data_IF_454149725214
#
_entry.id   IF_454149725214
#
_cell.length_a   1.000
_cell.length_b   1.000
_cell.length_c   1.000
_cell.angle_alpha   90.00
_cell.angle_beta   90.00
_cell.angle_gamma   90.00
#
_symmetry.space_group_name_H-M   'P 1'
#
loop_
_entity.id
_entity.type
_entity.pdbx_description
1 polymer ?
#
# COMPACT_ATOMS: atom_id res chain seq x y z
N UNK A 1 -5.47 -15.71 0.30
CA UNK A 1 -4.47 -14.70 0.30
C UNK A 1 -2.72 -15.59 -0.08
N UNK A 2 -2.65 -15.43 -0.97
CA UNK A 2 -2.23 -16.11 -2.01
C UNK A 2 -0.46 -16.34 -1.56
N UNK A 3 0.06 -15.32 -0.76
CA UNK A 3 1.85 -15.69 -0.01
C UNK A 3 1.43 -16.29 0.93
N UNK A 4 0.46 -16.36 1.91
CA UNK A 4 0.83 -16.47 2.84
C UNK A 4 0.12 -18.40 3.00
N UNK A 5 -0.78 -18.82 1.88
CA UNK A 5 -1.00 -20.05 1.87
C UNK A 5 0.05 -20.66 1.60
N UNK A 6 1.35 -20.05 0.44
CA UNK A 6 2.70 -21.18 -0.38
C UNK A 6 3.31 -20.89 1.16
N UNK A 7 3.48 -19.66 1.93
CA UNK A 7 4.48 -20.26 2.90
C UNK A 7 3.84 -21.08 4.26
N UNK A 8 2.27 -21.35 4.30
CA UNK A 8 1.91 -22.23 5.13
C UNK A 8 2.18 -23.74 4.51
N UNK A 9 2.19 -24.06 2.85
CA UNK A 9 2.36 -25.17 2.41
C UNK A 9 3.71 -25.35 1.97
N UNK A 10 4.39 -24.80 2.33
CA UNK A 10 6.02 -25.03 2.18
C UNK A 10 6.59 -26.14 3.13
N UNK A 11 7.60 -26.55 2.45
CA UNK A 11 8.03 -27.57 3.51
C UNK A 11 8.70 -26.81 4.81
N UNK A 12 9.09 -27.25 5.73
CA UNK A 12 9.43 -26.69 7.48
C UNK A 12 11.04 -26.25 7.02
N UNK A 13 11.71 -27.02 6.02
CA UNK A 13 12.86 -26.85 6.10
C UNK A 13 13.40 -25.60 5.54
N UNK A 14 12.68 -25.05 4.66
CA UNK A 14 12.64 -23.54 3.74
C UNK A 14 11.72 -22.54 4.86
N UNK A 15 11.27 -22.68 5.58
CA UNK A 15 10.32 -21.67 6.65
C UNK A 15 10.74 -21.66 7.64
N UNK A 16 11.25 -22.74 8.62
CA UNK A 16 11.57 -22.87 10.24
C UNK A 16 12.36 -21.94 10.37
N UNK A 17 11.88 -21.16 11.83
CA UNK A 17 12.41 -19.74 12.37
C UNK A 17 13.07 -19.11 11.87
N UNK A 18 12.68 -18.51 10.42
CA UNK A 18 12.79 -17.42 9.43
C UNK A 18 11.59 -16.74 9.62
N UNK A 19 11.99 -15.38 8.99
CA UNK A 19 11.00 -13.87 8.92
C UNK A 19 10.73 -13.51 7.72
N UNK A 20 9.74 -13.68 7.53
CA UNK A 20 9.16 -13.18 5.82
C UNK A 20 8.74 -11.88 5.91
N UNK A 21 8.82 -11.17 5.34
CA UNK A 21 8.40 -9.80 4.75
C UNK A 21 6.73 -9.90 3.60
N UNK A 22 5.60 -9.78 3.78
CA UNK A 22 4.65 -10.31 2.49
C UNK A 22 4.43 -8.70 1.62
N UNK A 23 4.69 -8.32 0.86
CA UNK A 23 4.76 -7.48 0.01
C UNK A 23 4.37 -7.87 -1.82
N UNK A 24 4.35 -6.89 -2.81
CA UNK A 24 4.69 -6.87 -4.05
C UNK A 24 6.16 -6.65 -4.06
N UNK A 25 6.63 -7.54 -5.39
CA UNK A 25 8.13 -7.74 -5.67
C UNK A 25 8.79 -6.25 -6.28
N UNK A 26 7.64 -5.67 -7.08
CA UNK A 26 7.87 -4.77 -7.96
C UNK A 26 7.84 -3.67 -6.96
N UNK A 27 8.74 -2.33 -6.93
CA UNK A 27 8.59 -1.47 -6.36
C UNK A 27 8.38 -0.10 -7.25
N UNK A 28 7.23 0.62 -6.38
CA UNK A 28 6.57 1.63 -6.75
C UNK A 28 6.36 2.80 -5.95
N UNK A 29 5.94 3.51 -6.31
CA UNK A 29 5.64 5.03 -5.61
C UNK A 29 4.12 5.25 -5.39
N UNK A 30 4.05 5.99 -4.05
CA UNK A 30 2.41 6.05 -4.18
C UNK A 30 2.13 7.04 -5.42
N UNK A 31 2.81 7.76 -6.04
CA UNK A 31 2.59 8.69 -6.92
C UNK A 31 1.94 7.97 -8.26
N UNK A 32 2.72 7.35 -9.11
CA UNK A 32 2.37 6.05 -9.69
C UNK A 32 1.34 5.55 -9.61
N UNK A 33 0.46 4.84 -8.77
CA UNK A 33 -0.51 3.60 -8.09
C UNK A 33 -1.57 4.96 -8.15
N UNK A 34 -1.63 6.18 -7.55
CA UNK A 34 -2.43 7.18 -6.84
C UNK A 34 -3.23 8.07 -9.12
N UNK A 35 -1.91 7.39 -9.83
CA UNK A 35 -1.98 8.66 -10.84
C UNK A 35 -2.80 7.17 -11.66
N UNK A 36 -2.35 5.80 -11.60
CA UNK A 36 -2.99 4.61 -12.54
C UNK A 36 -3.98 4.88 -12.01
N UNK A 37 -4.99 4.93 -10.81
CA UNK A 37 -6.40 4.88 -10.44
C UNK A 37 -7.05 6.13 -10.71
N UNK A 38 -6.32 7.26 -10.94
CA UNK A 38 -7.21 8.80 -11.60
C UNK A 38 -7.32 8.21 -13.23
N UNK A 39 -6.36 7.08 -13.72
CA UNK A 39 -6.60 7.37 -15.29
C UNK A 39 -7.60 6.75 -15.74
N UNK A 40 -7.48 5.23 -14.61
CA UNK A 40 -8.78 4.14 -14.85
C UNK A 40 -10.05 4.57 -14.39
N UNK A 41 -10.15 5.70 -13.43
CA UNK A 41 -11.57 6.71 -13.01
C UNK A 41 -11.86 7.32 -14.07
N UNK A 42 -10.91 7.71 -15.52
CA UNK A 42 -11.02 8.85 -16.53
C UNK A 42 -11.00 10.39 -15.42
N UNK A 43 -10.24 10.48 -14.63
CA UNK A 43 -9.85 11.69 -13.75
C UNK A 43 -8.24 12.07 -14.29
N UNK A 44 -7.85 13.55 -14.51
CA UNK A 44 -6.47 14.21 -14.41
C UNK A 44 -5.70 13.57 -13.56
N UNK A 45 -4.23 13.95 -13.90
CA UNK A 45 -3.83 13.69 -13.24
C UNK A 45 -3.65 14.52 -11.62
N UNK A 46 -3.15 13.78 -10.57
CA UNK A 46 -2.93 13.63 -9.29
C UNK A 46 -2.21 14.83 -8.98
N UNK A 47 -2.41 15.57 -8.35
CA UNK A 47 -1.55 16.97 -8.13
C UNK A 47 -0.78 16.83 -7.09
N UNK A 48 0.39 17.77 -7.00
CA UNK A 48 1.29 17.56 -5.74
C UNK A 48 1.12 18.72 -5.24
N UNK A 49 0.92 19.03 -3.95
CA UNK A 49 0.96 19.81 -2.72
C UNK A 49 2.13 20.10 -1.79
N UNK A 50 2.71 21.45 -2.09
CA UNK A 50 4.07 21.53 -0.90
C UNK A 50 4.19 20.99 0.16
N UNK A 51 5.42 20.88 0.42
CA UNK A 51 5.47 19.78 2.16
C UNK A 51 4.91 20.60 3.35
N UNK A 52 5.16 21.61 2.88
CA UNK A 52 4.68 22.37 4.65
C UNK A 52 3.24 22.33 4.62
N UNK A 53 2.55 22.41 3.04
CA UNK A 53 0.27 22.25 3.51
C UNK A 53 0.25 21.13 3.75
N UNK A 54 0.96 19.98 3.59
CA UNK A 54 0.77 18.69 4.02
C UNK A 54 1.31 18.55 5.29
N UNK A 55 2.30 18.86 5.91
CA UNK A 55 2.40 18.72 7.46
C UNK A 55 1.59 19.72 8.27
N UNK A 56 1.21 20.83 7.96
CA UNK A 56 -0.22 21.26 8.15
C UNK A 56 -1.34 21.26 7.97
N UNK A 57 -1.50 20.36 7.22
CA UNK A 57 -2.92 19.19 7.31
C UNK A 57 -3.14 18.33 8.06
N UNK A 58 -1.78 17.66 8.02
CA UNK A 58 -1.12 16.14 9.33
C UNK A 58 -2.00 16.97 10.51
N UNK A 59 -1.03 17.73 10.87
CA UNK A 59 -1.23 18.32 12.65
C UNK A 59 -2.66 18.66 12.67
N UNK A 60 -3.31 19.69 11.39
CA UNK A 60 -4.97 19.27 11.76
C UNK A 60 -5.95 18.14 11.92
N UNK A 61 -4.76 17.16 10.86
CA UNK A 61 -6.04 16.22 11.41
C UNK A 61 -5.45 15.43 13.03
N UNK A 62 -4.73 15.19 13.45
CA UNK A 62 -4.29 15.04 14.64
C UNK A 62 -5.04 15.65 15.88
N UNK A 63 -5.50 17.22 15.96
CA UNK A 63 -6.23 17.87 16.50
C UNK A 63 -7.61 17.39 16.44
N UNK A 64 -8.16 17.12 15.11
CA UNK A 64 -9.15 16.48 14.80
C UNK A 64 -9.20 15.44 15.31
N UNK A 65 -8.53 14.38 15.47
CA UNK A 65 -8.68 13.20 16.57
C UNK A 65 -8.40 13.66 18.19
N UNK A 66 -8.13 14.22 18.64
CA UNK A 66 -8.24 14.75 20.00
C UNK A 66 -9.09 15.13 20.08
N UNK A 67 -9.89 16.01 19.43
CA UNK A 67 -11.20 16.42 19.72
C UNK A 67 -12.38 15.39 19.27
N UNK A 68 -12.14 14.11 19.15
CA UNK A 68 -12.75 12.59 19.46
C UNK A 68 -13.31 12.72 17.44
N UNK A 69 -12.94 13.37 16.68
CA UNK A 69 -13.16 12.46 15.35
C UNK A 69 -12.10 11.52 14.94
N UNK A 70 -12.49 10.56 15.08
CA UNK A 70 -11.46 9.33 15.02
C UNK A 70 -11.03 9.19 13.71
N UNK A 71 -11.50 9.38 12.76
CA UNK A 71 -11.33 8.98 10.92
C UNK A 71 -10.71 10.05 10.10
N UNK A 72 -9.86 11.18 10.88
CA UNK A 72 -9.54 12.02 10.21
C UNK A 72 -8.57 11.17 8.97
N UNK A 73 -8.97 11.83 7.98
CA UNK A 73 -8.37 11.56 6.62
C UNK A 73 -6.79 11.57 6.73
N UNK A 74 -6.10 12.40 6.99
CA UNK A 74 -4.47 12.74 6.98
C UNK A 74 -3.88 13.01 8.34
N UNK A 75 -3.34 12.61 9.04
CA UNK A 75 -2.76 12.30 10.64
C UNK A 75 -0.95 12.61 10.42
N UNK A 76 -0.45 12.86 11.10
CA UNK A 76 1.29 13.15 11.18
C UNK A 76 1.86 11.61 11.21
N UNK A 77 0.77 10.59 11.86
CA UNK A 77 1.37 9.10 11.91
C UNK A 77 0.68 8.65 10.44
N UNK A 78 -0.02 8.75 9.67
CA UNK A 78 -0.29 8.72 8.68
C UNK A 78 0.52 9.02 7.08
N UNK A 79 0.80 10.72 7.39
CA UNK A 79 2.07 11.48 6.94
C UNK A 79 3.29 10.52 6.84
N UNK A 80 3.83 10.24 7.95
CA UNK A 80 4.56 9.42 8.11
C UNK A 80 5.18 8.19 7.69
N UNK A 81 4.08 6.90 7.61
CA UNK A 81 3.74 6.30 7.04
C UNK A 81 4.25 6.01 5.72
N UNK A 82 3.10 7.26 4.92
CA UNK A 82 3.30 7.39 3.11
C UNK A 82 4.49 7.88 2.92
N UNK A 83 5.57 8.43 3.89
CA UNK A 83 7.08 8.61 3.93
C UNK A 83 7.95 7.52 4.11
N UNK A 84 7.53 6.70 4.68
CA UNK A 84 8.62 5.56 5.12
C UNK A 84 9.25 4.78 3.18
N UNK A 85 10.01 4.84 3.35
CA UNK A 85 11.28 4.01 2.28
C UNK A 85 10.86 2.49 2.80
N UNK A 86 9.99 1.84 1.77
CA UNK A 86 9.95 0.44 2.15
C UNK A 86 10.68 -0.29 0.89
N UNK A 87 11.32 0.26 0.01
CA UNK A 87 12.28 -0.75 -1.09
C UNK A 87 13.45 -1.11 -0.40
N UNK A 88 13.72 -1.23 0.59
CA UNK A 88 14.85 -1.62 1.58
C UNK A 88 14.38 -2.98 2.05
N UNK A 89 12.97 -3.65 1.87
CA UNK A 89 12.75 -4.22 2.72
C UNK A 89 13.12 -6.00 1.97
N UNK A 90 13.47 -6.71 2.72
CA UNK A 90 14.18 -8.14 2.33
C UNK A 90 12.94 -9.01 1.85
N UNK A 91 13.03 -9.22 0.36
CA UNK A 91 11.38 -9.94 -0.32
C UNK A 91 11.97 -11.12 -0.81
N UNK A 92 13.38 -11.13 -0.98
CA UNK A 92 13.47 -12.11 -1.51
C UNK A 92 13.89 -13.18 -1.81
N UNK A 93 13.67 -13.73 0.20
CA UNK A 93 13.25 -15.01 0.99
C UNK A 93 11.65 -15.36 0.57
N UNK A 94 10.45 -14.63 0.88
CA UNK A 94 9.47 -14.56 0.56
C UNK A 94 8.98 -15.04 -0.90
N UNK A 95 10.08 -14.23 -1.98
CA UNK A 95 9.88 -14.85 -3.37
C UNK A 95 10.63 -16.04 -3.94
N UNK A 96 11.40 -16.33 -3.36
CA UNK A 96 11.92 -18.16 -3.22
C UNK A 96 10.96 -19.31 -2.96
N UNK A 97 10.60 -18.68 -2.26
CA UNK A 97 9.26 -19.64 -1.41
C UNK A 97 7.82 -19.61 -2.56
N UNK A 98 7.27 -17.87 -2.20
CA UNK A 98 6.17 -18.33 -2.73
C UNK A 98 5.87 -18.07 -4.46
N UNK A 99 6.92 -17.66 -4.88
CA UNK A 99 7.18 -18.04 -6.43
C UNK A 99 6.55 -16.18 -6.64
N UNK A 100 6.17 -16.16 -8.28
CA UNK A 100 5.74 -15.08 -8.72
C UNK A 100 4.05 -14.83 -8.27
N UNK A 101 3.76 -13.72 -7.94
CA UNK A 101 2.45 -13.43 -7.72
C UNK A 101 1.63 -13.13 -8.90
N UNK A 102 0.08 -13.51 -8.81
CA UNK A 102 -0.96 -14.07 -9.40
C UNK A 102 -1.45 -12.36 -9.79
N UNK A 103 -1.06 -11.73 -9.52
CA UNK A 103 -2.00 -10.42 -9.78
C UNK A 103 -0.91 -9.45 -10.00
N UNK A 104 -0.70 -8.45 -10.60
CA UNK A 104 -0.10 -6.90 -11.27
C UNK A 104 -0.96 -5.95 -10.55
N UNK A 105 -0.23 -4.64 -10.25
CA UNK A 105 -0.59 -3.61 -9.39
C UNK A 105 -2.03 -3.15 -10.30
N UNK A 106 -1.65 -3.08 -11.81
CA UNK A 106 -3.07 -2.74 -12.98
C UNK A 106 -4.18 -3.39 -12.72
N UNK A 107 -4.06 -4.94 -12.51
CA UNK A 107 -4.90 -5.71 -12.41
C UNK A 107 -6.22 -5.53 -11.06
N UNK A 108 -4.96 -5.31 -9.77
CA UNK A 108 -5.61 -4.92 -8.99
C UNK A 108 -6.54 -3.25 -8.35
N UNK A 109 -5.88 -2.18 -9.28
CA UNK A 109 -6.37 -1.13 -9.50
C UNK A 109 -7.94 -1.42 -10.47
N UNK A 110 -7.92 -2.42 -11.21
CA UNK A 110 -9.39 -3.05 -11.81
C UNK A 110 -10.22 -3.30 -10.85
N UNK A 111 -9.77 -4.35 -10.35
CA UNK A 111 -10.98 -5.01 -9.53
C UNK A 111 -10.69 -4.06 -8.45
N UNK A 112 -10.26 -3.50 -7.76
CA UNK A 112 -10.79 -2.09 -6.92
C UNK A 112 -12.03 -1.36 -7.41
N UNK A 113 -11.73 -0.59 -8.32
CA UNK A 113 -12.70 0.00 -9.15
C UNK A 113 -14.06 -0.75 -9.75
N UNK A 114 -13.77 -1.82 -9.89
CA UNK A 114 -15.23 -2.33 -10.11
C UNK A 114 -16.13 -2.49 -9.16
N UNK A 115 -15.33 -3.63 -7.90
CA UNK A 115 -15.72 -4.00 -6.62
C UNK A 115 -16.46 -2.00 -5.99
N UNK A 116 -15.59 -0.92 -5.80
CA UNK A 116 -16.07 0.32 -5.67
C UNK A 116 -17.33 0.51 -6.36
N UNK A 117 -17.65 0.57 -7.63
CA UNK A 117 -18.82 0.82 -8.76
C UNK A 117 -19.96 -0.13 -8.39
N UNK A 118 -19.72 -1.25 -7.65
CA UNK A 118 -20.55 -1.91 -7.14
C UNK A 118 -21.41 -1.68 -6.10
N UNK A 119 -20.55 -1.18 -4.99
CA UNK A 119 -21.28 -0.71 -3.50
C UNK A 119 -21.47 -0.18 -3.61
N UNK A 120 -21.62 1.08 -4.49
CA UNK A 120 -22.32 2.36 -4.86
C UNK A 120 -23.64 2.31 -5.33
#
# INVERSE_FOLDING_TARGET
>A
MYQLHRLLDAPAEQIDRQTFYLSDYDVFTIRRWSNLIAQKLHRGRVRAAPEAVVRGLALGGDLLQSLGFKRAPLTTFRLKNMRADTSRIPLGPTEAVTGSLPFSLEQGVDQTIHWMRRAA
#
